data_IF_934130875166
#
_entry.id   IF_934130875166
#
_cell.length_a   1.000
_cell.length_b   1.000
_cell.length_c   1.000
_cell.angle_alpha   90.00
_cell.angle_beta   90.00
_cell.angle_gamma   90.00
#
_symmetry.space_group_name_H-M   'P 1'
#
loop_
_entity.id
_entity.type
_entity.pdbx_description
1 polymer ?
#
# COMPACT_ATOMS: atom_id res chain seq x y z
N UNK A 1 13.28 2.45 5.93
CA UNK A 1 12.36 1.87 6.51
C UNK A 1 11.05 2.80 5.75
N UNK A 2 10.36 2.33 4.56
CA UNK A 2 9.68 3.23 4.19
C UNK A 2 7.94 2.94 5.59
N UNK A 3 7.45 4.02 5.74
CA UNK A 3 6.20 4.29 6.81
C UNK A 3 5.26 3.83 5.56
N UNK A 4 4.23 3.13 5.77
CA UNK A 4 2.69 2.75 5.54
C UNK A 4 2.47 4.13 5.44
N UNK A 5 1.65 4.66 4.18
CA UNK A 5 1.13 5.94 4.10
C UNK A 5 -0.17 6.19 5.05
N UNK A 6 -0.52 5.22 5.57
CA UNK A 6 -1.63 5.60 6.94
C UNK A 6 -0.77 5.75 8.16
N UNK A 7 -0.08 5.80 8.35
CA UNK A 7 1.14 6.38 9.10
C UNK A 7 1.39 7.86 9.30
N UNK A 8 0.79 8.45 8.17
CA UNK A 8 1.09 9.86 8.16
C UNK A 8 -0.14 10.70 8.46
N UNK A 9 -0.12 11.87 8.84
CA UNK A 9 -1.49 12.63 8.89
C UNK A 9 -1.98 12.50 7.26
N UNK A 10 -3.48 13.37 8.22
CA UNK A 10 -4.41 13.33 6.87
C UNK A 10 -4.06 14.81 6.40
N UNK A 11 -3.45 15.67 6.94
CA UNK A 11 -2.62 16.81 6.24
C UNK A 11 -1.25 16.26 5.29
N UNK A 12 -0.53 15.52 6.06
CA UNK A 12 0.59 15.22 4.85
C UNK A 12 0.27 13.92 3.90
N UNK A 13 -0.58 13.20 4.24
CA UNK A 13 -1.04 12.57 2.54
C UNK A 13 -1.45 13.76 2.14
N UNK A 14 -2.42 14.60 2.36
CA UNK A 14 -3.21 15.35 1.55
C UNK A 14 -2.47 16.50 1.10
N UNK A 15 -0.81 16.85 0.94
CA UNK A 15 -0.07 17.69 0.93
C UNK A 15 0.91 17.08 -0.29
N UNK A 16 1.44 15.48 0.30
CA UNK A 16 2.38 14.26 -0.42
C UNK A 16 3.53 14.08 0.05
N UNK A 17 3.84 14.76 1.39
CA UNK A 17 5.00 14.88 2.16
C UNK A 17 4.55 15.22 3.38
N UNK A 18 5.51 14.68 4.51
CA UNK A 18 5.54 14.94 5.71
C UNK A 18 7.25 15.39 6.37
N UNK A 19 7.07 16.61 6.86
CA UNK A 19 8.05 17.20 7.83
C UNK A 19 8.59 16.36 8.80
N UNK A 20 10.06 16.02 8.38
CA UNK A 20 11.01 15.29 9.72
C UNK A 20 12.15 16.82 10.14
N UNK A 21 12.52 16.18 11.34
CA UNK A 21 13.35 17.33 12.02
C UNK A 21 14.62 17.70 11.24
N UNK A 22 15.08 17.12 10.30
CA UNK A 22 16.28 16.93 9.63
C UNK A 22 15.85 17.06 8.01
N UNK A 23 14.48 16.79 7.71
CA UNK A 23 14.13 16.58 5.91
C UNK A 23 13.01 16.63 6.01
N UNK A 24 12.50 16.64 4.50
CA UNK A 24 11.23 16.37 4.22
C UNK A 24 11.01 14.99 3.17
N UNK A 25 9.94 14.54 3.39
CA UNK A 25 10.05 12.98 2.63
C UNK A 25 8.97 12.99 2.14
N UNK A 26 8.79 12.45 1.12
CA UNK A 26 7.57 11.84 -0.03
C UNK A 26 6.74 11.05 0.41
N UNK A 27 5.54 11.20 0.82
CA UNK A 27 5.37 10.08 1.41
C UNK A 27 4.03 8.75 0.68
N UNK A 28 4.77 9.04 -0.67
CA UNK A 28 4.43 8.03 -1.64
C UNK A 28 5.92 6.99 -2.03
N UNK A 29 6.90 7.76 -2.08
CA UNK A 29 8.10 6.57 -2.57
C UNK A 29 8.83 7.01 -1.43
N UNK A 30 9.11 7.70 -0.16
CA UNK A 30 9.85 7.58 0.67
C UNK A 30 10.99 8.43 0.49
N UNK A 31 11.05 8.94 -1.08
CA UNK A 31 12.62 10.08 -0.97
C UNK A 31 12.56 11.45 -0.29
N UNK A 32 13.51 11.09 0.30
CA UNK A 32 14.22 12.08 1.83
C UNK A 32 14.85 13.50 0.61
N UNK A 33 14.61 14.17 1.47
CA UNK A 33 15.17 15.65 1.15
C UNK A 33 15.44 16.59 2.39
N UNK A 34 17.23 16.20 2.72
CA UNK A 34 17.45 16.94 3.81
C UNK A 34 17.87 18.06 3.66
N UNK A 35 16.98 19.02 5.35
CA UNK A 35 17.13 20.48 5.13
C UNK A 35 18.80 20.89 5.42
N UNK A 36 18.56 22.41 4.67
CA UNK A 36 20.07 22.92 4.77
C UNK A 36 21.11 22.60 3.35
N UNK A 37 20.43 21.81 2.48
CA UNK A 37 21.01 21.17 1.63
C UNK A 37 19.92 22.42 -0.21
N UNK A 38 21.15 22.12 -0.96
CA UNK A 38 20.23 22.74 -2.18
C UNK A 38 20.20 21.92 -3.07
N UNK A 39 19.11 21.19 -3.92
CA UNK A 39 18.73 20.18 -4.76
C UNK A 39 18.59 21.05 -6.28
N UNK A 40 19.42 20.63 -6.90
CA UNK A 40 19.10 20.72 -8.64
C UNK A 40 18.12 20.24 -9.72
N UNK A 41 16.84 20.62 -9.87
CA UNK A 41 15.88 19.99 -10.63
C UNK A 41 15.98 20.55 -11.88
N UNK A 42 15.44 20.12 -13.01
CA UNK A 42 15.32 20.61 -14.25
C UNK A 42 14.82 22.27 -14.94
N UNK A 43 14.35 22.30 -13.80
CA UNK A 43 13.31 24.15 -13.56
C UNK A 43 13.92 24.42 -12.70
N UNK A 44 14.74 24.70 -11.86
CA UNK A 44 15.74 25.49 -11.00
C UNK A 44 16.37 25.25 -9.94
N UNK A 45 16.88 25.73 -8.91
CA UNK A 45 17.78 25.09 -7.82
C UNK A 45 16.39 25.46 -6.29
N UNK A 46 16.15 24.12 -5.62
CA UNK A 46 15.37 24.60 -4.51
C UNK A 46 16.03 23.90 -3.12
N UNK A 47 15.65 24.78 -1.95
CA UNK A 47 15.78 24.13 -1.07
C UNK A 47 15.11 23.30 -0.28
N UNK A 48 15.15 22.41 0.54
CA UNK A 48 14.35 20.75 0.92
C UNK A 48 12.89 21.07 0.54
N UNK A 49 12.45 21.82 0.57
CA UNK A 49 10.94 22.11 0.67
C UNK A 49 10.43 22.41 -0.61
N UNK A 50 11.25 23.09 -1.52
CA UNK A 50 10.47 23.08 -2.71
C UNK A 50 10.88 21.71 -3.46
N UNK A 51 12.60 21.01 -3.26
CA UNK A 51 12.81 20.02 -3.54
C UNK A 51 11.47 19.15 -3.54
N UNK A 52 11.27 18.71 -2.50
CA UNK A 52 9.95 17.84 -2.37
C UNK A 52 8.59 17.58 -2.87
N UNK A 53 8.45 19.40 -2.72
CA UNK A 53 6.80 19.80 -3.70
C UNK A 53 6.97 19.43 -5.26
N UNK A 54 8.37 19.79 -5.90
CA UNK A 54 8.61 19.87 -7.02
C UNK A 54 8.80 18.25 -7.47
N UNK A 55 9.34 17.14 -6.34
CA UNK A 55 9.48 16.21 -6.75
C UNK A 55 7.88 15.18 -6.68
N UNK A 56 7.21 15.28 -5.49
CA UNK A 56 5.77 15.09 -5.65
C UNK A 56 4.82 15.74 -7.14
N UNK A 57 5.47 16.83 -7.45
CA UNK A 57 4.46 17.02 -8.98
C UNK A 57 5.13 16.11 -9.90
N UNK A 58 6.37 16.19 -10.39
CA UNK A 58 6.84 15.78 -11.06
C UNK A 58 7.07 14.14 -11.35
N UNK A 59 7.52 13.63 -10.22
CA UNK A 59 7.34 11.55 -10.15
C UNK A 59 5.97 11.52 -9.87
N UNK A 60 4.91 12.03 -9.31
CA UNK A 60 3.98 11.68 -8.87
C UNK A 60 2.42 12.17 -9.13
N UNK A 61 2.51 13.65 -9.90
CA UNK A 61 1.60 14.38 -10.40
C UNK A 61 0.63 15.49 -8.93
N UNK A 62 -0.48 15.08 -9.01
CA UNK A 62 -0.90 15.37 -7.71
C UNK A 62 -1.20 14.40 -6.70
N UNK A 63 -1.20 14.89 -5.37
CA UNK A 63 -1.52 14.06 -4.08
C UNK A 63 -2.83 13.50 -4.50
N UNK A 64 -4.00 14.09 -4.94
CA UNK A 64 -5.36 13.43 -5.34
C UNK A 64 -4.92 11.94 -6.41
N UNK A 65 -4.13 12.40 -7.44
CA UNK A 65 -4.27 11.50 -8.51
C UNK A 65 -3.12 10.44 -8.16
N UNK A 66 -2.53 10.69 -7.52
CA UNK A 66 -1.82 9.74 -6.47
C UNK A 66 -2.58 8.69 -5.83
N UNK A 67 -3.31 9.03 -4.98
CA UNK A 67 -4.37 8.53 -4.01
C UNK A 67 -5.66 7.68 -4.63
N UNK A 68 -5.71 8.62 -5.88
CA UNK A 68 -6.87 7.78 -6.70
C UNK A 68 -6.20 6.51 -7.80
N UNK A 69 -4.96 6.64 -8.34
CA UNK A 69 -4.58 5.84 -9.10
C UNK A 69 -3.89 4.35 -8.36
N UNK A 70 -4.12 4.58 -6.98
CA UNK A 70 -3.92 3.36 -6.11
C UNK A 70 -5.43 2.25 -6.26
N UNK A 71 -5.16 1.46 -5.30
CA UNK A 71 -5.99 0.11 -5.31
C UNK A 71 -7.25 0.79 -4.39
N UNK A 72 -8.15 0.73 -5.05
CA UNK A 72 -9.42 1.35 -4.71
C UNK A 72 -9.91 0.89 -3.23
N UNK A 73 -9.43 -0.92 -2.67
CA UNK A 73 -9.81 -1.02 -1.23
C UNK A 73 -8.99 -0.94 -0.52
N UNK A 74 -7.84 0.44 -0.28
CA UNK A 74 -7.13 0.75 0.02
C UNK A 74 -8.02 2.45 1.09
N UNK A 75 -8.84 2.74 -0.29
CA UNK A 75 -9.90 3.93 0.47
C UNK A 75 -11.17 3.18 0.66
N UNK A 76 -11.41 2.03 0.95
CA UNK A 76 -12.75 1.18 1.24
C UNK A 76 -13.45 2.06 -0.06
N UNK A 77 -13.29 2.67 -1.19
CA UNK A 77 -14.29 2.89 -2.34
C UNK A 77 -14.16 1.36 -3.45
N UNK A 78 -15.34 1.94 -4.20
CA UNK A 78 -15.75 1.08 -5.31
C UNK A 78 -15.31 1.08 -6.42
N UNK A 79 -15.03 0.40 -7.40
CA UNK A 79 -14.74 1.36 -9.04
C UNK A 79 -15.01 2.14 -9.67
N UNK A 80 -16.63 2.32 -9.57
CA UNK A 80 -17.54 3.11 -9.74
C UNK A 80 -17.37 4.87 -8.95
N UNK A 81 -16.86 4.41 -7.76
CA UNK A 81 -16.76 5.66 -6.82
C UNK A 81 -15.25 6.02 -7.16
N UNK A 82 -14.13 5.36 -7.42
CA UNK A 82 -13.00 5.88 -7.87
C UNK A 82 -13.15 6.43 -9.27
N UNK A 83 -14.04 6.29 -10.31
CA UNK A 83 -14.13 6.75 -11.39
C UNK A 83 -14.84 8.02 -11.20
N UNK A 84 -15.77 8.41 -10.55
CA UNK A 84 -16.82 9.51 -10.25
C UNK A 84 -15.65 10.14 -9.82
N UNK A 85 -14.97 9.75 -8.58
CA UNK A 85 -13.73 11.12 -7.94
C UNK A 85 -12.44 11.18 -8.87
N UNK A 86 -12.39 10.38 -10.29
CA UNK A 86 -11.49 10.86 -11.06
C UNK A 86 -12.09 11.82 -12.10
N UNK A 87 -13.49 12.11 -12.69
CA UNK A 87 -13.59 12.93 -13.23
C UNK A 87 -14.30 14.39 -12.64
N UNK A 88 -14.44 14.18 -10.91
CA UNK A 88 -14.86 14.84 -10.10
C UNK A 88 -13.23 15.86 -10.09
N UNK A 89 -11.89 14.97 -9.95
CA UNK A 89 -10.66 15.88 -9.32
C UNK A 89 -10.54 16.43 -11.32
N UNK A 90 -10.89 16.05 -11.95
CA UNK A 90 -10.77 16.97 -13.38
C UNK A 90 -11.61 18.12 -14.19
N UNK A 91 -12.71 18.28 -12.55
CA UNK A 91 -13.44 19.70 -12.44
C UNK A 91 -14.99 19.51 -13.75
N UNK A 92 -15.39 18.26 -13.60
CA UNK A 92 -16.20 17.83 -14.69
C UNK A 92 -17.38 18.25 -13.59
N UNK A 93 -18.70 18.38 -14.34
CA UNK A 93 -19.71 18.74 -13.95
C UNK A 93 -21.18 17.50 -14.31
N UNK A 94 -21.94 17.45 -13.03
CA UNK A 94 -22.42 16.56 -12.63
C UNK A 94 -23.53 15.97 -14.34
N UNK A 95 -22.92 16.71 -15.06
CA UNK A 95 -24.00 16.22 -17.01
C UNK A 95 -23.15 16.02 -17.49
N UNK A 96 -21.54 16.02 -17.42
CA UNK A 96 -20.51 15.34 -18.07
C UNK A 96 -19.93 14.29 -17.01
N UNK A 97 -20.36 13.98 -16.02
CA UNK A 97 -20.06 12.99 -15.25
C UNK A 97 -21.11 11.79 -15.66
N UNK A 98 -22.14 12.32 -15.57
CA UNK A 98 -23.48 10.87 -15.84
C UNK A 98 -23.18 10.72 -17.63
N UNK A 99 -22.89 11.67 -18.62
CA UNK A 99 -22.79 11.22 -19.65
C UNK A 99 -21.77 10.49 -20.25
N UNK A 100 -20.48 10.35 -19.27
CA UNK A 100 -19.10 9.53 -19.24
C UNK A 100 -19.34 8.26 -18.44
N UNK A 101 -20.38 8.00 -17.52
CA UNK A 101 -20.06 7.12 -16.58
C UNK A 101 -21.47 6.19 -17.64
N UNK A 102 -22.07 6.95 -18.48
CA UNK A 102 -23.41 5.98 -19.12
C UNK A 102 -24.36 5.79 -17.71
N UNK A 103 -24.51 7.35 -17.19
CA UNK A 103 -25.73 6.96 -15.49
C UNK A 103 -26.01 8.46 -15.85
N UNK A 104 -27.78 8.48 -15.09
CA UNK A 104 -28.13 9.50 -14.80
C UNK A 104 -27.61 10.72 -14.03
N UNK A 105 -27.96 11.99 -14.09
CA UNK A 105 -27.04 13.08 -13.51
C UNK A 105 -28.05 12.90 -11.65
N UNK A 106 -29.01 12.44 -11.55
CA UNK A 106 -29.48 11.89 -10.05
C UNK A 106 -28.55 11.18 -9.45
N UNK A 107 -28.01 9.62 -10.14
CA UNK A 107 -27.44 8.85 -9.87
C UNK A 107 -25.75 9.72 -9.47
N UNK A 108 -25.09 10.41 -10.01
CA UNK A 108 -24.29 11.07 -9.78
C UNK A 108 -24.16 11.71 -8.42
N UNK A 109 -25.60 12.68 -8.43
CA UNK A 109 -25.82 13.36 -7.33
C UNK A 109 -26.00 12.21 -5.80
N UNK A 110 -26.53 10.91 -6.39
CA UNK A 110 -26.57 10.56 -5.29
C UNK A 110 -25.09 9.65 -4.33
N UNK A 111 -24.31 9.36 -5.46
CA UNK A 111 -23.52 9.05 -5.16
C UNK A 111 -22.33 10.54 -4.77
N UNK A 112 -22.30 11.20 -5.46
CA UNK A 112 -21.77 12.00 -4.10
C UNK A 112 -21.90 12.54 -2.63
N UNK A 113 -23.51 12.30 -2.62
CA UNK A 113 -24.14 12.23 -1.26
C UNK A 113 -23.27 11.20 -0.20
N UNK A 114 -23.15 10.22 -1.01
CA UNK A 114 -22.83 8.96 -0.63
C UNK A 114 -21.79 8.99 0.44
N UNK A 115 -21.02 9.41 -0.73
CA UNK A 115 -19.23 10.03 -0.54
C UNK A 115 -19.09 10.32 0.57
N UNK A 116 -20.23 11.43 0.69
CA UNK A 116 -19.50 12.81 1.94
C UNK A 116 -20.06 11.95 2.98
N UNK A 117 -21.22 11.26 2.89
CA UNK A 117 -21.47 10.61 4.43
C UNK A 117 -20.72 9.64 4.42
N UNK A 118 -20.37 9.26 3.90
CA UNK A 118 -18.91 7.90 4.14
C UNK A 118 -17.58 9.00 4.75
N UNK A 119 -17.48 9.82 4.56
CA UNK A 119 -16.09 11.12 4.83
C UNK A 119 -16.97 11.00 6.50
N UNK A 120 -17.80 11.63 7.00
CA UNK A 120 -18.26 12.01 7.93
C UNK A 120 -18.49 10.62 8.78
N UNK A 121 -18.64 9.41 8.31
CA UNK A 121 -18.51 8.31 8.91
C UNK A 121 -17.44 7.71 9.61
N UNK A 122 -16.24 8.22 8.34
CA UNK A 122 -14.98 7.89 8.93
C UNK A 122 -14.21 8.83 9.49
N UNK A 123 -14.57 10.02 9.27
CA UNK A 123 -14.04 10.90 11.11
C UNK A 123 -14.49 10.13 12.35
N UNK A 124 -16.05 10.38 12.04
CA UNK A 124 -16.22 9.68 13.49
C UNK A 124 -16.07 8.37 14.06
N UNK A 125 -15.52 7.29 13.08
CA UNK A 125 -14.75 6.32 13.18
C UNK A 125 -13.07 6.72 13.50
N UNK A 126 -12.53 7.31 13.49
CA UNK A 126 -11.21 7.08 13.40
C UNK A 126 -10.84 8.13 14.84
N UNK A 127 -12.09 9.14 14.92
CA UNK A 127 -12.29 9.68 16.43
C UNK A 127 -12.93 8.90 17.40
N UNK A 128 -13.46 7.35 17.31
CA UNK A 128 -14.07 6.98 17.94
C UNK A 128 -12.32 5.81 18.33
N UNK A 129 -11.76 5.51 17.02
CA UNK A 129 -10.78 4.39 17.87
C UNK A 129 -9.55 5.11 18.50
N UNK A 130 -9.18 6.57 18.26
CA UNK A 130 -8.50 6.87 19.30
C UNK A 130 -8.50 7.25 20.54
N UNK A 131 -9.95 7.69 20.75
CA UNK A 131 -10.71 7.78 22.13
C UNK A 131 -10.71 6.29 22.95
N UNK A 132 -10.85 4.93 22.03
CA UNK A 132 -10.81 3.77 22.78
C UNK A 132 -9.82 3.51 23.29
N UNK A 133 -8.34 4.18 22.38
CA UNK A 133 -7.08 3.45 22.81
C UNK A 133 -6.49 4.15 23.64
N UNK A 134 -7.35 6.04 23.94
CA UNK A 134 -6.85 6.53 25.55
C UNK A 134 -8.01 6.23 26.25
N UNK A 135 -9.00 5.88 26.09
CA UNK A 135 -9.37 5.80 27.85
C UNK A 135 -8.91 3.86 28.30
N UNK A 136 -7.86 2.92 27.01
CA UNK A 136 -8.10 1.57 27.53
C UNK A 136 -6.84 1.58 27.69
N UNK A 137 -6.04 2.58 27.22
CA UNK A 137 -4.59 2.51 26.80
C UNK A 137 -3.74 1.43 26.27
N UNK A 138 -4.69 0.63 25.40
CA UNK A 138 -4.24 -0.66 24.56
C UNK A 138 -5.13 -0.18 23.24
N UNK A 139 -4.22 -0.66 22.41
CA UNK A 139 -4.64 -0.40 21.48
C UNK A 139 -5.69 -1.81 20.62
N UNK A 140 -6.63 -1.24 19.74
CA UNK A 140 -7.66 -2.50 18.97
C UNK A 140 -6.75 -3.80 19.23
N UNK A 141 -5.80 -3.52 18.59
CA UNK A 141 -4.95 -4.25 17.91
C UNK A 141 -4.11 -5.45 19.04
N UNK A 142 -4.66 -4.95 20.29
CA UNK A 142 -3.29 -5.53 21.18
C UNK A 142 -4.58 -6.45 21.92
N UNK A 143 -4.54 -7.95 21.91
CA UNK A 143 -5.36 -9.12 22.19
C UNK A 143 -4.89 -9.44 23.33
N UNK A 144 -5.59 -10.42 23.76
CA UNK A 144 -5.33 -11.34 25.31
C UNK A 144 -4.35 -12.36 24.96
N UNK A 145 -4.33 -12.58 23.78
CA UNK A 145 -3.38 -13.47 23.09
C UNK A 145 -2.20 -13.17 21.99
N UNK A 146 -1.55 -11.50 22.96
CA UNK A 146 -0.90 -10.83 22.39
C UNK A 146 -1.70 -9.73 21.07
N UNK A 147 -0.25 -8.85 20.67
CA UNK A 147 -0.69 -7.79 19.54
C UNK A 147 -1.18 -8.70 17.80
N UNK A 148 -1.84 -7.89 17.24
CA UNK A 148 -2.51 -8.68 16.36
C UNK A 148 -1.39 -7.73 14.88
N UNK A 149 -0.67 -8.23 14.29
CA UNK A 149 -0.01 -8.11 12.90
C UNK A 149 -0.80 -7.05 12.35
N UNK A 150 -0.27 -6.25 11.91
CA UNK A 150 -0.65 -5.31 10.70
C UNK A 150 -0.51 -6.26 9.33
N UNK A 151 -1.33 -6.12 8.57
CA UNK A 151 -1.99 -6.23 7.35
C UNK A 151 -1.13 -5.46 6.30
N UNK A 152 -0.52 -6.19 5.15
CA UNK A 152 0.15 -5.86 4.33
C UNK A 152 -0.63 -5.04 3.45
N UNK A 153 -0.18 -3.11 3.05
CA UNK A 153 -1.28 -2.78 2.49
C UNK A 153 -1.55 -3.67 1.22
N UNK A 154 -0.54 -4.33 0.65
CA UNK A 154 -1.02 -4.94 -0.52
C UNK A 154 -1.75 -5.96 -0.90
N UNK A 155 -2.31 -6.44 0.38
CA UNK A 155 -2.85 -7.68 0.39
C UNK A 155 -4.27 -7.40 -0.93
N UNK A 156 -4.30 -8.53 -1.57
CA UNK A 156 -4.92 -8.34 -2.48
C UNK A 156 -6.85 -8.69 -2.05
N UNK A 157 -6.84 -9.69 -0.61
CA UNK A 157 -7.88 -9.37 0.03
C UNK A 157 -7.50 -9.37 1.76
N UNK A 158 -8.44 -8.25 2.29
CA UNK A 158 -8.53 -8.66 3.59
C UNK A 158 -9.09 -9.16 4.26
N UNK A 159 -9.49 -10.44 4.79
CA UNK A 159 -10.27 -11.44 5.55
C UNK A 159 -10.01 -12.17 6.79
N UNK A 160 -10.27 -12.69 7.22
CA UNK A 160 -9.81 -13.77 8.57
C UNK A 160 -8.53 -14.03 8.87
N UNK A 161 -8.03 -14.85 7.78
CA UNK A 161 -6.89 -15.20 7.10
C UNK A 161 -5.79 -14.28 7.44
N UNK A 162 -6.04 -13.10 7.51
CA UNK A 162 -4.85 -11.98 8.05
C UNK A 162 -4.58 -11.47 9.06
N UNK A 163 -5.30 -12.10 10.45
CA UNK A 163 -5.72 -12.08 11.83
C UNK A 163 -4.81 -12.99 12.13
N UNK A 164 -3.54 -12.48 12.24
CA UNK A 164 -2.26 -13.32 12.86
C UNK A 164 -1.76 -12.96 13.84
N UNK A 165 -1.29 -13.66 15.17
CA UNK A 165 -0.71 -12.81 16.08
C UNK A 165 0.64 -13.36 15.97
N UNK A 166 1.75 -13.01 16.63
CA UNK A 166 3.05 -12.32 16.70
C UNK A 166 3.29 -13.65 17.43
N UNK A 167 2.52 -14.38 18.01
CA UNK A 167 2.42 -16.25 18.82
C UNK A 167 2.64 -17.21 17.91
N UNK A 168 1.41 -16.90 17.35
CA UNK A 168 1.03 -17.62 15.93
C UNK A 168 1.91 -17.62 14.46
N UNK A 169 2.61 -16.49 14.25
CA UNK A 169 3.13 -16.33 13.30
C UNK A 169 4.94 -16.99 13.53
N UNK A 170 5.42 -16.56 14.77
CA UNK A 170 6.65 -17.59 15.51
C UNK A 170 6.46 -19.53 15.47
N UNK A 171 5.57 -19.69 15.88
CA UNK A 171 5.10 -21.48 16.08
C UNK A 171 4.72 -21.28 14.54
N UNK A 172 4.70 -20.71 13.57
CA UNK A 172 4.22 -21.02 12.19
C UNK A 172 6.12 -21.05 11.47
N UNK A 173 6.63 -19.98 11.42
CA UNK A 173 8.30 -20.07 11.18
C UNK A 173 9.32 -21.21 11.99
N UNK A 174 8.44 -21.12 12.80
CA UNK A 174 9.82 -22.87 13.76
C UNK A 174 9.57 -24.12 13.32
N UNK A 175 7.92 -24.22 13.04
CA UNK A 175 7.22 -25.30 12.02
C UNK A 175 7.81 -25.56 10.82
N UNK A 176 7.56 -24.62 9.25
CA UNK A 176 7.89 -24.97 8.80
C UNK A 176 9.08 -24.25 7.94
N UNK A 177 10.01 -23.45 8.81
CA UNK A 177 11.76 -22.70 7.98
C UNK A 177 12.19 -23.22 9.05
N UNK A 178 13.75 -23.61 8.12
CA UNK A 178 15.01 -23.40 9.39
C UNK A 178 15.72 -22.70 9.66
N UNK A 179 16.40 -22.42 9.95
CA UNK A 179 17.36 -21.44 10.67
C UNK A 179 18.13 -20.64 9.58
N UNK A 180 18.56 -21.53 8.46
CA UNK A 180 19.12 -20.84 7.14
C UNK A 180 18.33 -19.52 6.29
N UNK A 181 16.70 -20.17 7.28
CA UNK A 181 15.55 -19.35 6.17
C UNK A 181 15.22 -20.17 4.76
N UNK A 182 15.48 -21.66 5.09
CA UNK A 182 14.95 -22.12 4.04
C UNK A 182 13.81 -22.61 4.20
N UNK A 183 12.89 -23.14 3.43
CA UNK A 183 11.52 -23.46 3.98
C UNK A 183 11.56 -25.25 3.80
N UNK A 184 11.09 -26.00 4.92
CA UNK A 184 10.83 -27.32 4.96
C UNK A 184 9.95 -28.03 4.14
N UNK A 185 8.20 -27.03 3.97
CA UNK A 185 7.60 -27.50 3.10
C UNK A 185 6.74 -26.60 3.09
N UNK A 186 6.35 -26.66 1.50
CA UNK A 186 4.77 -25.41 2.23
C UNK A 186 3.46 -25.61 3.14
N UNK A 187 2.92 -24.69 3.54
CA UNK A 187 1.86 -25.32 4.50
C UNK A 187 0.19 -25.41 3.28
N UNK A 188 0.14 -26.33 3.68
CA UNK A 188 -1.61 -26.51 3.12
C UNK A 188 -3.24 -25.63 3.65
N UNK A 189 -2.57 -24.60 4.79
CA UNK A 189 -3.29 -23.71 5.52
C UNK A 189 -3.00 -22.27 5.01
N UNK A 190 -4.10 -21.83 4.31
CA UNK A 190 -3.97 -20.45 3.56
C UNK A 190 -2.97 -19.30 4.92
N UNK A 191 -3.94 -19.40 6.34
CA UNK A 191 -2.89 -18.30 6.81
C UNK A 191 -1.76 -19.02 7.68
N UNK A 192 -1.44 -20.25 7.25
CA UNK A 192 -0.06 -20.17 7.61
C UNK A 192 0.63 -19.77 6.39
N UNK A 193 -0.06 -19.86 4.99
CA UNK A 193 0.66 -19.33 3.81
C UNK A 193 1.30 -18.44 3.49
N UNK A 194 0.11 -17.34 4.09
CA UNK A 194 0.48 -15.96 4.30
C UNK A 194 1.57 -15.44 5.42
N UNK A 195 1.53 -16.06 6.56
CA UNK A 195 2.96 -16.00 6.97
C UNK A 195 4.35 -16.29 6.38
N UNK A 196 4.56 -17.56 5.77
CA UNK A 196 5.46 -17.60 5.05
C UNK A 196 6.02 -16.90 4.18
N UNK A 197 4.65 -16.52 3.04
CA UNK A 197 5.03 -15.70 2.44
C UNK A 197 5.55 -14.36 2.52
N UNK A 198 5.19 -14.11 4.22
CA UNK A 198 5.48 -12.53 4.31
C UNK A 198 7.00 -12.47 4.80
N UNK A 199 7.17 -13.74 5.28
CA UNK A 199 9.07 -14.06 5.76
C UNK A 199 10.00 -14.08 4.31
N UNK A 200 8.90 -14.56 3.08
CA UNK A 200 10.05 -14.60 2.15
C UNK A 200 9.86 -13.57 1.16
N UNK A 201 8.99 -12.28 1.39
CA UNK A 201 9.07 -11.03 0.86
C UNK A 201 10.60 -10.35 1.58
N UNK A 202 10.57 -10.71 2.62
CA UNK A 202 12.33 -9.93 3.39
C UNK A 202 13.67 -9.87 2.34
N UNK A 203 13.35 -11.64 1.39
CA UNK A 203 14.09 -11.36 0.74
C UNK A 203 14.33 -10.58 -0.46
N UNK A 204 13.41 -9.73 -1.12
CA UNK A 204 12.98 -8.53 -2.12
C UNK A 204 13.13 -7.57 -1.58
N UNK A 205 13.93 -6.48 -2.06
CA UNK A 205 13.98 -5.06 -1.76
C UNK A 205 12.87 -4.45 -2.72
N UNK A 206 12.16 -3.73 -1.98
CA UNK A 206 11.42 -2.53 -2.05
C UNK A 206 11.42 -1.78 -3.65
N UNK A 207 10.29 -1.22 -4.36
CA UNK A 207 10.52 -0.65 -5.41
C UNK A 207 11.94 -1.10 -6.78
N UNK A 208 12.44 -1.93 -6.46
CA UNK A 208 13.20 -2.68 -7.51
C UNK A 208 12.58 -3.94 -8.29
N UNK A 209 12.55 -3.65 -9.44
CA UNK A 209 12.24 -4.65 -10.31
C UNK A 209 12.86 -5.69 -10.66
N UNK A 210 12.76 -6.74 -10.65
CA UNK A 210 12.81 -8.87 -11.10
C UNK A 210 12.56 -8.97 -12.04
N UNK A 211 13.60 -9.13 -12.55
CA UNK A 211 13.78 -10.34 -13.98
C UNK A 211 12.97 -11.81 -13.50
N UNK A 212 12.35 -12.72 -13.97
CA UNK A 212 11.53 -13.90 -13.61
C UNK A 212 12.52 -14.93 -13.52
N UNK A 213 14.13 -15.09 -14.02
CA UNK A 213 15.17 -15.77 -13.86
C UNK A 213 15.46 -15.40 -12.53
N UNK A 214 15.54 -13.54 -11.64
CA UNK A 214 15.91 -13.56 -10.67
C UNK A 214 15.47 -13.58 -9.75
N UNK A 215 13.92 -13.74 -9.75
CA UNK A 215 12.59 -14.22 -8.72
C UNK A 215 13.56 -15.66 -8.49
N UNK A 216 13.15 -16.45 -9.35
CA UNK A 216 13.32 -18.10 -9.50
C UNK A 216 14.49 -18.44 -8.87
N UNK A 217 16.09 -17.61 -8.77
CA UNK A 217 17.03 -17.23 -7.98
C UNK A 217 16.60 -17.76 -6.18
N UNK A 218 16.46 -16.54 -6.27
CA UNK A 218 16.35 -16.28 -4.87
C UNK A 218 14.99 -17.32 -4.37
N UNK A 219 13.90 -17.81 -4.64
CA UNK A 219 13.05 -18.38 -4.37
C UNK A 219 13.36 -20.04 -4.32
N UNK A 220 14.10 -20.70 -5.28
CA UNK A 220 15.25 -21.63 -5.48
C UNK A 220 16.16 -22.01 -4.34
N UNK A 221 16.76 -20.73 -3.37
CA UNK A 221 18.04 -20.58 -2.15
C UNK A 221 16.43 -20.99 -0.92
N UNK A 222 15.59 -21.11 -1.29
CA UNK A 222 14.51 -21.06 -0.09
C UNK A 222 13.65 -22.42 -0.32
N UNK A 223 13.22 -22.92 -1.44
CA UNK A 223 12.63 -24.11 -1.71
C UNK A 223 12.82 -24.48 -3.08
N UNK A 224 13.91 -25.10 -3.47
CA UNK A 224 14.52 -25.33 -4.73
C UNK A 224 13.09 -26.87 -5.03
N UNK A 225 12.45 -27.49 -4.24
CA UNK A 225 11.79 -28.78 -4.81
C UNK A 225 10.35 -28.06 -5.65
N UNK A 226 9.81 -26.99 -4.77
CA UNK A 226 8.51 -26.60 -5.44
C UNK A 226 8.46 -24.70 -5.32
N UNK A 227 9.55 -24.11 -5.80
CA UNK A 227 9.76 -22.66 -5.80
C UNK A 227 8.67 -22.16 -6.91
N UNK A 228 8.26 -22.43 -7.99
CA UNK A 228 7.01 -22.25 -8.78
C UNK A 228 5.61 -22.01 -8.19
N UNK A 229 5.67 -22.52 -6.99
CA UNK A 229 4.27 -22.25 -6.50
C UNK A 229 4.12 -21.14 -5.12
N UNK A 230 5.57 -21.15 -4.55
CA UNK A 230 5.87 -20.10 -3.97
C UNK A 230 5.40 -18.54 -4.94
N UNK A 231 5.82 -18.65 -5.94
CA UNK A 231 6.19 -17.58 -7.19
C UNK A 231 4.36 -17.26 -7.35
N UNK A 232 3.81 -18.44 -7.37
CA UNK A 232 2.55 -18.02 -8.23
C UNK A 232 1.69 -17.64 -6.90
N UNK A 233 1.82 -18.17 -5.43
CA UNK A 233 1.12 -17.62 -4.51
C UNK A 233 1.57 -16.29 -3.97
N UNK A 234 2.75 -15.61 -4.09
CA UNK A 234 3.15 -14.35 -4.23
C UNK A 234 2.23 -13.59 -4.89
N UNK A 235 1.99 -13.91 -6.11
CA UNK A 235 1.41 -12.93 -6.88
C UNK A 235 -0.08 -13.10 -6.51
N UNK A 236 -0.60 -14.17 -6.04
CA UNK A 236 -2.17 -14.85 -5.84
C UNK A 236 -3.01 -13.34 -4.54
N UNK A 237 -1.86 -13.56 -3.90
CA UNK A 237 -1.85 -12.47 -2.71
C UNK A 237 -1.41 -11.73 -2.10
N UNK A 238 -0.87 -10.71 -3.58
CA UNK A 238 -0.75 -9.32 -3.42
C UNK A 238 0.44 -9.12 -3.21
N UNK A 239 1.56 -10.01 -2.65
CA UNK A 239 2.74 -9.50 -1.97
C UNK A 239 3.82 -9.33 -3.29
N UNK A 240 3.72 -9.49 -4.83
CA UNK A 240 4.43 -9.32 -6.00
C UNK A 240 3.62 -9.16 -6.99
N UNK A 241 3.26 -7.49 -7.43
CA UNK A 241 3.26 -7.84 -8.88
C UNK A 241 3.73 -8.03 -9.87
N UNK A 242 3.52 -8.52 -11.38
CA UNK A 242 4.47 -9.01 -12.66
C UNK A 242 3.92 -7.91 -13.78
N UNK A 243 4.51 -8.10 -14.86
CA UNK A 243 3.78 -7.48 -16.11
C UNK A 243 2.98 -8.88 -17.00
N UNK A 244 2.10 -8.69 -18.12
CA UNK A 244 1.94 -10.13 -18.58
C UNK A 244 2.41 -10.99 -19.08
N UNK A 245 3.53 -10.03 -19.82
CA UNK A 245 4.72 -11.30 -20.52
C UNK A 245 5.55 -11.65 -19.82
N UNK A 246 5.89 -11.52 -18.38
CA UNK A 246 6.54 -12.05 -17.07
C UNK A 246 8.02 -11.66 -17.22
N UNK A 247 7.99 -10.70 -17.83
CA UNK A 247 9.98 -9.75 -18.21
C UNK A 247 10.14 -9.21 -16.96
N UNK A 248 8.96 -8.75 -15.79
CA UNK A 248 9.33 -8.06 -14.61
C UNK A 248 8.32 -8.28 -13.21
N UNK A 249 9.25 -8.38 -12.56
CA UNK A 249 8.23 -8.50 -11.56
C UNK A 249 8.45 -7.60 -10.48
N UNK A 250 8.27 -6.99 -9.25
CA UNK A 250 8.04 -5.66 -8.42
C UNK A 250 7.43 -7.11 -6.86
N UNK A 251 8.15 -5.99 -5.75
CA UNK A 251 7.23 -6.22 -4.70
C UNK A 251 6.52 -5.55 -4.36
N UNK A 252 5.02 -5.82 -3.64
CA UNK A 252 4.21 -4.96 -3.88
C UNK A 252 4.17 -4.42 -2.51
N UNK A 253 4.78 -2.70 -3.03
CA UNK A 253 4.38 -1.35 -2.29
C UNK A 253 3.54 -0.88 -1.83
N UNK A 254 3.41 0.06 -1.10
CA UNK A 254 2.22 0.74 -1.03
C UNK A 254 1.77 1.58 -2.07
N UNK A 255 1.67 1.62 -3.61
CA UNK A 255 0.83 2.04 -4.57
C UNK A 255 2.05 1.99 -5.63
N UNK A 256 1.92 1.57 -7.06
CA UNK A 256 2.96 1.39 -8.24
C UNK A 256 3.13 2.46 -8.18
N UNK A 257 4.34 3.01 -8.91
CA UNK A 257 4.91 4.04 -9.45
C UNK A 257 3.78 4.18 -10.79
N UNK A 258 3.10 5.19 -11.00
CA UNK A 258 2.27 4.86 -12.19
C UNK A 258 3.22 5.49 -13.73
N UNK A 259 3.58 3.48 -14.16
CA UNK A 259 4.88 3.82 -15.06
C UNK A 259 3.92 3.98 -16.35
N UNK A 260 3.63 5.14 -17.02
CA UNK A 260 3.28 5.31 -18.15
C UNK A 260 3.24 4.42 -19.42
N UNK A 261 3.05 3.71 -19.81
CA UNK A 261 3.72 3.09 -21.38
C UNK A 261 2.68 4.03 -22.39
#
# INVERSE_FOLDING_TARGET
MEKALWNYSMEEIAAGYAEEDEAYRCVFCGKSFEKGKIFQEEDGLYDAFGAVRAHVKMAHGTPTNCLLSGNPAAAGISGVQKRLLELLSEGKNDRQIAAEMGITPSTVRNHRFRLREKEKQAKIFLALMHALEQKTKEGIMDTDQGRLEEVHPAAAMVDDRYSITWQEREKVLKTYMNEDGSLKQIPAREKKKIIILREIMKRFEPGREYTEKEVNRILKEIYAEDFPSIRRALIEYGFMDRTDDCSAYRAAGILPDGGKH
#
